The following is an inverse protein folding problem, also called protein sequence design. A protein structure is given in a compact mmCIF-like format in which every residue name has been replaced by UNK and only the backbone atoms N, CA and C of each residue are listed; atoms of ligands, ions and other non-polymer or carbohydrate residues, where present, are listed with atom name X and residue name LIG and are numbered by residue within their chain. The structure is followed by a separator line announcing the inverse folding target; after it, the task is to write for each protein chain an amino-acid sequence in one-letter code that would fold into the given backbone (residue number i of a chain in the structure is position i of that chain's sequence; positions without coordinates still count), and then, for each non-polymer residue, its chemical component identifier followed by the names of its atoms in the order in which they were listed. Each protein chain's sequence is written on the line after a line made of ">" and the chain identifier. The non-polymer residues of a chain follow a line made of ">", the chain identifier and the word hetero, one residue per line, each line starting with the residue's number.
data_IF_176296988620
#
_entry.id   IF_176296988620
#
_cell.length_a   1.000
_cell.length_b   1.000
_cell.length_c   1.000
_cell.angle_alpha   90.00
_cell.angle_beta   90.00
_cell.angle_gamma   90.00
#
_symmetry.space_group_name_H-M   'P 1'
#
loop_
_entity.id
_entity.type
_entity.pdbx_description
1 polymer ?
#
# COMPACT_ATOMS: atom_id res chain seq x y z
N UNK A 1 -34.94 38.38 -2.98
CA UNK A 1 -35.29 38.26 -4.65
C UNK A 1 -33.94 37.10 -4.67
N UNK A 2 -34.20 36.42 -5.54
CA UNK A 2 -33.52 34.87 -6.05
C UNK A 2 -31.74 35.39 -6.04
N UNK A 3 -31.37 36.77 -6.29
CA UNK A 3 -29.97 37.17 -6.02
C UNK A 3 -29.38 37.60 -4.76
N UNK A 4 -30.42 37.83 -4.53
CA UNK A 4 -29.47 37.78 -2.59
C UNK A 4 -29.81 36.51 -1.79
N UNK A 5 -30.31 35.44 -2.25
CA UNK A 5 -30.14 34.18 -2.05
C UNK A 5 -28.65 33.48 -2.73
N UNK A 6 -28.78 33.93 -3.68
CA UNK A 6 -27.11 33.30 -4.46
C UNK A 6 -26.18 34.02 -3.89
N UNK A 7 -26.05 35.28 -3.51
CA UNK A 7 -24.89 35.52 -2.95
C UNK A 7 -25.00 34.99 -1.23
N UNK A 8 -26.01 34.63 -0.63
CA UNK A 8 -25.53 34.10 0.47
C UNK A 8 -25.07 32.46 0.70
N UNK A 9 -25.11 32.13 -0.46
CA UNK A 9 -24.79 30.77 -0.77
C UNK A 9 -23.14 30.87 -1.02
N UNK A 10 -23.21 31.95 -2.44
CA UNK A 10 -21.62 31.79 -2.59
C UNK A 10 -20.68 32.86 -1.46
N UNK A 11 -21.36 33.54 -0.59
CA UNK A 11 -20.64 34.26 0.27
C UNK A 11 -20.41 33.50 1.51
N UNK A 12 -20.94 32.16 1.98
CA UNK A 12 -20.09 31.32 2.70
C UNK A 12 -18.78 30.17 2.53
N UNK A 13 -18.94 30.09 0.93
CA UNK A 13 -18.50 29.81 0.32
C UNK A 13 -16.54 30.20 0.27
N UNK A 14 -16.94 31.55 0.23
CA UNK A 14 -15.88 32.86 0.28
C UNK A 14 -15.20 33.15 1.71
N UNK A 15 -15.92 32.80 2.47
CA UNK A 15 -15.51 33.05 3.83
C UNK A 15 -14.97 31.59 4.85
N UNK A 16 -15.34 30.67 3.87
CA UNK A 16 -14.19 29.42 4.32
C UNK A 16 -12.77 29.24 3.48
N UNK A 17 -12.85 30.01 2.44
CA UNK A 17 -11.56 29.68 1.54
C UNK A 17 -10.57 30.88 2.62
N UNK A 18 -10.84 31.49 3.47
CA UNK A 18 -10.11 33.25 4.00
C UNK A 18 -9.50 31.90 5.26
N UNK A 19 -10.05 31.55 5.33
CA UNK A 19 -9.77 30.87 7.11
C UNK A 19 -8.63 29.38 7.09
N UNK A 20 -8.58 28.93 5.89
CA UNK A 20 -7.68 27.34 5.68
C UNK A 20 -6.86 27.95 5.20
N UNK A 21 -6.10 28.99 4.96
CA UNK A 21 -4.67 29.34 4.08
C UNK A 21 -3.86 28.36 3.42
N UNK A 22 -4.48 28.11 2.12
CA UNK A 22 -3.37 27.01 1.65
C UNK A 22 -4.75 25.98 0.45
N UNK A 23 -4.37 26.48 -1.01
CA UNK A 23 -4.58 25.42 -1.73
C UNK A 23 -5.84 24.56 -1.77
N UNK A 24 -6.87 24.72 -1.25
CA UNK A 24 -7.98 23.95 -1.68
C UNK A 24 -8.59 24.33 -2.92
N UNK A 25 -8.34 23.33 -4.14
CA UNK A 25 -8.65 23.39 -5.70
C UNK A 25 -10.22 23.36 -5.06
N UNK A 26 -10.48 23.97 -6.32
CA UNK A 26 -12.13 24.00 -6.67
C UNK A 26 -12.82 22.94 -6.44
N UNK A 27 -12.52 21.55 -6.87
CA UNK A 27 -12.65 20.53 -6.55
C UNK A 27 -12.77 19.65 -5.63
N UNK A 28 -12.26 20.51 -4.09
CA UNK A 28 -12.77 19.64 -2.53
C UNK A 28 -13.44 20.92 -2.09
N UNK A 29 -13.66 22.19 -2.71
CA UNK A 29 -14.72 22.83 -2.22
C UNK A 29 -16.04 22.19 -2.58
N UNK A 30 -16.11 21.17 -3.81
CA UNK A 30 -17.53 20.71 -4.48
C UNK A 30 -17.81 19.60 -3.83
N UNK A 31 -16.72 19.01 -3.47
CA UNK A 31 -16.97 17.76 -2.84
C UNK A 31 -17.51 17.94 -1.39
N UNK A 32 -16.87 18.90 -0.80
CA UNK A 32 -16.92 19.12 0.96
C UNK A 32 -18.94 19.46 0.89
N UNK A 33 -18.93 20.10 -0.04
CA UNK A 33 -20.42 20.78 -0.83
C UNK A 33 -21.33 19.51 -0.98
N UNK A 34 -20.99 18.59 -1.22
CA UNK A 34 -21.57 17.21 -1.66
C UNK A 34 -21.57 16.41 -0.40
N UNK A 35 -20.30 16.90 0.29
CA UNK A 35 -20.26 15.76 1.70
C UNK A 35 -22.01 16.31 2.93
N UNK A 36 -21.61 17.85 2.19
CA UNK A 36 -22.74 18.24 3.38
C UNK A 36 -24.15 18.05 3.25
N UNK A 37 -24.38 18.09 1.68
CA UNK A 37 -25.90 17.65 1.20
C UNK A 37 -25.61 16.11 1.83
N UNK A 38 -25.22 15.32 1.08
CA UNK A 38 -25.23 13.64 1.35
C UNK A 38 -25.58 13.60 3.14
N UNK A 39 -25.15 14.64 4.18
CA UNK A 39 -25.82 14.58 5.81
C UNK A 39 -27.34 15.25 6.23
N UNK A 40 -27.49 16.12 5.41
CA UNK A 40 -29.02 16.32 4.81
C UNK A 40 -29.68 15.53 4.89
N UNK A 41 -30.40 14.64 6.18
CA UNK A 41 -31.63 14.15 5.99
C UNK A 41 -32.55 14.20 5.02
N UNK A 42 -32.21 13.52 3.86
CA UNK A 42 -33.28 13.54 2.88
C UNK A 42 -34.37 12.98 2.38
N UNK A 43 -35.56 13.42 3.72
CA UNK A 43 -37.06 13.07 2.92
C UNK A 43 -37.42 13.37 1.97
N UNK A 44 -36.77 13.84 0.78
CA UNK A 44 -37.31 14.35 -0.49
C UNK A 44 -36.64 13.27 -1.41
N UNK A 45 -37.47 12.73 -2.31
CA UNK A 45 -37.30 11.90 -3.58
C UNK A 45 -36.10 12.62 -4.50
N UNK A 46 -36.21 13.89 -4.78
CA UNK A 46 -35.80 14.87 -5.69
C UNK A 46 -34.44 15.24 -5.46
N UNK A 47 -34.23 15.07 -4.66
CA UNK A 47 -32.99 15.51 -3.92
C UNK A 47 -32.06 13.99 -4.27
N UNK A 48 -32.55 13.06 -4.04
CA UNK A 48 -32.48 11.66 -4.28
C UNK A 48 -31.38 11.93 -6.12
N UNK A 49 -32.02 11.86 -6.79
CA UNK A 49 -32.37 11.88 -8.46
C UNK A 49 -30.99 13.21 -8.75
N UNK A 50 -31.37 14.14 -7.95
CA UNK A 50 -30.28 15.20 -8.39
C UNK A 50 -28.67 15.06 -7.80
N UNK A 51 -28.37 14.15 -6.71
CA UNK A 51 -27.21 13.79 -6.02
C UNK A 51 -26.67 12.86 -6.83
N UNK A 52 -27.90 11.79 -7.37
CA UNK A 52 -27.10 11.00 -8.51
C UNK A 52 -27.01 11.38 -9.42
N UNK A 53 -27.41 12.22 -10.32
CA UNK A 53 -26.94 13.24 -11.42
C UNK A 53 -25.49 13.92 -11.27
N UNK A 54 -25.40 14.62 -9.95
CA UNK A 54 -24.30 15.39 -9.79
C UNK A 54 -23.19 14.42 -9.88
N UNK A 55 -23.07 12.90 -8.51
CA UNK A 55 -22.12 11.79 -8.83
C UNK A 55 -21.31 11.57 -10.12
N UNK A 56 -22.90 11.29 -11.42
CA UNK A 56 -22.41 11.42 -12.44
C UNK A 56 -21.74 12.28 -13.24
N UNK A 57 -21.76 13.44 -12.93
CA UNK A 57 -21.08 14.01 -13.79
C UNK A 57 -19.63 14.90 -13.83
N UNK A 58 -19.83 14.42 -11.48
CA UNK A 58 -18.61 15.19 -11.34
C UNK A 58 -17.41 14.22 -11.13
N UNK A 59 -17.81 12.70 -10.95
CA UNK A 59 -16.92 11.59 -11.00
C UNK A 59 -16.77 10.57 -12.09
N UNK A 60 -15.58 10.21 -12.49
CA UNK A 60 -15.12 9.62 -13.19
C UNK A 60 -15.04 7.75 -13.01
N UNK A 61 -15.86 7.17 -13.79
CA UNK A 61 -16.29 6.07 -13.45
C UNK A 61 -15.07 4.97 -13.48
N UNK A 62 -13.85 5.32 -12.91
CA UNK A 62 -12.86 4.85 -12.31
C UNK A 62 -12.64 5.01 -11.11
N UNK A 63 -12.78 6.10 -10.34
CA UNK A 63 -12.42 6.46 -8.91
C UNK A 63 -13.76 6.17 -8.61
N UNK A 64 -13.57 6.28 -6.88
CA UNK A 64 -14.13 6.26 -5.77
C UNK A 64 -13.62 7.32 -4.81
N UNK A 65 -14.88 8.23 -4.28
CA UNK A 65 -14.77 9.10 -2.96
C UNK A 65 -15.41 8.55 -2.26
N UNK A 66 -14.37 8.45 -1.01
CA UNK A 66 -14.68 7.85 0.30
C UNK A 66 -14.11 9.34 1.29
N UNK A 67 -14.82 9.04 2.52
CA UNK A 67 -14.77 10.32 3.83
C UNK A 67 -14.11 9.49 4.70
N UNK A 68 -13.46 10.23 5.70
CA UNK A 68 -13.02 9.76 6.83
C UNK A 68 -13.77 10.66 7.59
N UNK A 69 -14.11 10.21 9.08
CA UNK A 69 -15.53 10.40 10.14
C UNK A 69 -15.07 11.99 10.25
N UNK A 70 -14.00 12.87 10.22
CA UNK A 70 -13.67 13.86 10.05
C UNK A 70 -14.21 14.88 8.78
N UNK A 71 -14.74 14.27 7.60
CA UNK A 71 -15.16 14.80 6.63
C UNK A 71 -14.24 15.12 5.52
N UNK A 72 -12.99 14.74 5.58
CA UNK A 72 -11.88 14.76 4.76
C UNK A 72 -11.92 14.04 3.44
N UNK A 73 -12.36 14.20 2.60
CA UNK A 73 -12.41 13.42 1.03
C UNK A 73 -11.04 12.78 0.93
N UNK A 74 -11.20 11.71 -0.06
CA UNK A 74 -10.10 10.64 -0.32
C UNK A 74 -10.29 9.73 -1.67
N UNK A 75 -9.72 10.66 -2.77
CA UNK A 75 -9.60 9.60 -3.49
C UNK A 75 -9.28 8.23 -3.96
N UNK A 76 -9.73 7.42 -4.57
CA UNK A 76 -9.28 5.55 -4.29
C UNK A 76 -9.63 5.22 -5.73
N UNK A 77 -8.72 4.19 -6.27
CA UNK A 77 -9.25 3.94 -7.52
C UNK A 77 -10.36 3.00 -7.25
N UNK A 78 -11.35 2.84 -8.17
CA UNK A 78 -12.63 1.73 -8.43
C UNK A 78 -12.11 0.28 -8.30
N UNK A 79 -13.21 -0.59 -6.86
CA UNK A 79 -13.10 -1.39 -6.01
C UNK A 79 -11.53 -1.73 -5.26
N UNK A 80 -11.27 -0.41 -5.05
CA UNK A 80 -10.52 -0.24 -3.68
C UNK A 80 -10.93 -0.64 -2.30
N UNK A 81 -10.54 -1.27 -1.61
CA UNK A 81 -10.60 -1.63 0.19
C UNK A 81 -10.64 -0.73 0.93
N UNK A 82 -11.13 -0.88 2.47
CA UNK A 82 -10.61 -0.56 3.60
C UNK A 82 -8.98 -0.58 3.62
N UNK A 83 -8.13 -1.39 3.43
CA UNK A 83 -7.21 -1.77 3.39
C UNK A 83 -6.42 -0.41 2.36
N UNK A 84 -6.82 -0.47 1.59
CA UNK A 84 -6.18 0.98 0.41
C UNK A 84 -7.01 1.94 0.83
N UNK A 85 -7.88 2.19 1.10
CA UNK A 85 -8.03 3.94 2.03
C UNK A 85 -6.96 3.79 3.29
N UNK A 86 -6.84 2.86 4.57
CA UNK A 86 -6.10 3.06 5.30
C UNK A 86 -4.46 3.11 4.65
N UNK A 87 -3.82 2.85 4.03
CA UNK A 87 -2.17 2.90 3.08
C UNK A 87 -2.28 4.15 2.81
N UNK A 88 -3.61 4.62 2.46
CA UNK A 88 -3.73 6.04 1.49
C UNK A 88 -3.80 7.20 2.50
N UNK A 89 -4.10 7.00 3.40
CA UNK A 89 -3.97 7.92 4.88
C UNK A 89 -3.00 7.61 5.44
N UNK A 90 -2.44 7.25 5.49
CA UNK A 90 -0.67 6.83 6.52
C UNK A 90 0.02 5.11 6.41
N UNK A 91 0.91 5.03 6.22
CA UNK A 91 1.59 3.47 6.45
C UNK A 91 1.31 3.44 7.61
N UNK A 92 1.14 3.76 8.66
CA UNK A 92 1.25 3.37 10.10
C UNK A 92 -0.44 3.11 10.54
N UNK A 93 -0.77 3.76 10.21
CA UNK A 93 -2.63 3.30 9.83
C UNK A 93 -2.77 1.67 9.22
N UNK A 94 -2.34 2.14 8.04
CA UNK A 94 -2.17 0.20 7.51
C UNK A 94 -1.65 -0.72 8.08
N UNK A 95 -0.66 -0.79 9.14
CA UNK A 95 0.14 -1.76 8.93
C UNK A 95 -0.31 -1.78 10.56
N UNK A 96 -1.19 -1.31 11.19
CA UNK A 96 -1.88 -1.15 12.69
C UNK A 96 -3.26 -1.91 12.69
N UNK A 97 -3.93 -1.35 11.39
CA UNK A 97 -5.20 -1.91 10.86
C UNK A 97 -5.68 -3.49 11.46
N UNK A 98 -6.83 -3.40 11.96
CA UNK A 98 -7.25 -4.68 12.50
C UNK A 98 -8.71 -5.33 11.95
N UNK A 99 -9.26 -3.42 11.86
CA UNK A 99 -10.86 -3.53 11.22
C UNK A 99 -10.99 -2.45 10.42
N UNK A 100 -12.58 -2.73 10.10
CA UNK A 100 -12.87 -1.21 9.69
C UNK A 100 -14.24 -1.17 9.46
N UNK A 101 -14.92 0.06 9.73
CA UNK A 101 -15.88 0.45 9.97
C UNK A 101 -16.41 1.46 8.11
N UNK A 102 -17.73 1.23 8.05
CA UNK A 102 -18.10 1.41 6.52
C UNK A 102 -19.56 1.98 7.20
N UNK A 103 -19.83 3.50 6.90
CA UNK A 103 -21.04 3.90 7.16
C UNK A 103 -21.50 3.50 8.69
N UNK A 104 -20.29 3.77 9.65
CA UNK A 104 -20.38 3.40 11.58
C UNK A 104 -21.01 1.62 11.45
N UNK A 105 -20.85 1.03 10.20
CA UNK A 105 -20.96 -0.81 10.40
C UNK A 105 -19.95 -1.71 10.00
N UNK A 106 -19.34 -2.39 10.74
CA UNK A 106 -18.49 -3.22 10.94
C UNK A 106 -18.24 -3.78 9.45
N UNK A 107 -17.38 -3.80 8.17
CA UNK A 107 -17.26 -4.75 7.45
C UNK A 107 -15.66 -5.65 7.45
N UNK A 108 -15.74 -6.18 6.69
CA UNK A 108 -14.65 -7.42 6.14
C UNK A 108 -13.30 -6.33 5.34
N UNK A 109 -12.24 -6.40 5.54
CA UNK A 109 -11.04 -5.72 5.17
C UNK A 109 -11.00 -6.26 3.38
N UNK A 110 -11.33 -6.74 2.93
CA UNK A 110 -11.94 -6.96 1.55
C UNK A 110 -13.42 -6.19 0.67
N UNK A 111 -14.45 -5.73 1.60
CA UNK A 111 -15.04 -5.01 0.55
C UNK A 111 -14.83 -3.88 -0.18
N UNK A 112 -15.35 -3.77 -0.74
CA UNK A 112 -15.61 -2.90 -2.01
C UNK A 112 -16.30 -1.37 -1.47
N UNK A 113 -15.45 -0.37 -1.61
CA UNK A 113 -15.84 0.54 -0.96
C UNK A 113 -16.63 1.85 -2.46
N UNK A 114 -17.18 2.23 -1.89
CA UNK A 114 -18.23 3.21 -3.13
C UNK A 114 -18.30 4.61 -2.57
N UNK A 115 -18.23 5.34 -3.69
CA UNK A 115 -18.45 7.11 -3.24
C UNK A 115 -19.21 7.28 -2.83
N UNK A 116 -19.09 7.82 -1.58
CA UNK A 116 -19.44 8.33 -0.52
C UNK A 116 -19.88 8.18 0.62
N UNK A 117 -18.90 6.90 0.93
CA UNK A 117 -18.92 5.96 1.85
C UNK A 117 -18.15 6.90 2.82
N UNK A 118 -18.85 6.52 4.37
CA UNK A 118 -17.30 7.04 5.44
C UNK A 118 -16.88 6.18 5.94
N UNK A 119 -15.71 5.82 5.99
CA UNK A 119 -14.80 4.63 6.28
C UNK A 119 -14.04 5.36 7.55
N UNK A 120 -13.83 4.43 8.55
CA UNK A 120 -13.49 4.18 9.79
C UNK A 120 -12.24 2.79 9.74
N UNK A 121 -10.90 3.43 10.05
CA UNK A 121 -9.88 2.51 10.09
C UNK A 121 -9.85 2.13 11.37
N UNK A 122 -10.04 0.78 12.32
CA UNK A 122 -9.94 0.07 13.27
C UNK A 122 -8.46 -0.47 13.14
N UNK A 123 -7.62 0.45 14.69
CA UNK A 123 -6.08 0.05 14.76
C UNK A 123 -5.80 -0.27 15.80
N UNK A 124 -5.02 -1.10 16.45
CA UNK A 124 -4.33 -2.00 17.38
C UNK A 124 -2.78 -1.77 17.54
N UNK A 125 -2.20 -1.40 19.01
CA UNK A 125 -0.96 -1.50 18.86
C UNK A 125 -0.33 -2.38 19.12
N UNK A 126 -1.35 -3.85 19.30
CA UNK A 126 -1.05 -4.91 19.13
C UNK A 126 -1.15 -5.83 17.91
N UNK A 127 -1.36 -5.23 16.93
CA UNK A 127 -1.15 -5.49 15.62
C UNK A 127 -0.20 -6.21 15.06
N UNK A 128 -0.06 -7.84 15.04
CA UNK A 128 0.81 -8.23 14.07
C UNK A 128 1.33 -7.67 12.50
N UNK A 129 0.46 -6.23 11.87
CA UNK A 129 0.79 -5.96 10.79
C UNK A 129 0.23 -6.53 9.89
N UNK A 130 0.61 -6.42 8.45
CA UNK A 130 0.28 -6.88 7.40
C UNK A 130 0.24 -8.01 7.42
N UNK A 131 -0.34 -9.02 6.72
CA UNK A 131 0.00 -10.66 5.94
C UNK A 131 -0.12 -10.71 4.57
N UNK A 132 0.88 -11.59 4.01
CA UNK A 132 0.90 -11.99 2.98
C UNK A 132 -0.26 -11.78 1.71
N UNK A 133 -1.57 -12.67 2.79
CA UNK A 133 -2.94 -12.38 1.73
C UNK A 133 -3.37 -10.71 1.84
N UNK A 134 -3.34 -10.15 2.35
CA UNK A 134 -3.42 -8.51 2.46
C UNK A 134 -3.17 -7.99 1.10
N UNK A 135 -1.94 -8.75 0.38
CA UNK A 135 -1.67 -8.59 -1.29
C UNK A 135 -2.78 -8.73 -2.07
N UNK A 136 -3.17 -9.73 -1.96
CA UNK A 136 -4.79 -10.20 -2.87
C UNK A 136 -5.66 -9.35 -2.90
N UNK A 137 -5.74 -8.70 -0.88
CA UNK A 137 -7.00 -7.99 -1.27
C UNK A 137 -7.03 -6.88 -1.86
N UNK A 138 -5.67 -5.53 -1.52
CA UNK A 138 -5.70 -4.43 -1.99
C UNK A 138 -5.83 -4.72 -3.87
N UNK A 139 -6.21 -3.42 -3.85
CA UNK A 139 -6.16 -2.60 -5.24
C UNK A 139 -4.65 -1.97 -5.89
N UNK A 140 -4.79 -0.98 -4.81
CA UNK A 140 -3.71 0.40 -5.34
C UNK A 140 -2.08 -0.42 -5.22
N UNK A 141 -1.35 0.14 -6.57
CA UNK A 141 -0.01 -0.36 -6.24
C UNK A 141 0.35 0.40 -4.85
N UNK A 142 0.25 1.89 -4.17
CA UNK A 142 0.76 2.58 -3.21
C UNK A 142 0.66 1.33 -1.68
N UNK A 143 -0.76 0.58 -1.63
CA UNK A 143 -0.86 -0.37 -0.67
C UNK A 143 0.04 -1.39 -1.11
N UNK A 144 -0.34 -1.92 -1.87
CA UNK A 144 0.77 -3.54 -2.51
C UNK A 144 2.20 -3.12 -1.94
N UNK A 145 3.19 -2.21 -2.40
CA UNK A 145 4.28 -1.51 -2.40
C UNK A 145 4.71 -1.39 -0.78
N UNK A 146 3.56 -0.84 0.21
CA UNK A 146 3.85 -0.24 1.26
C UNK A 146 3.63 -1.34 2.43
N UNK A 147 3.08 -2.51 1.90
CA UNK A 147 2.63 -4.10 2.54
C UNK A 147 3.58 -4.79 2.50
N UNK A 148 4.43 -4.83 1.04
CA UNK A 148 5.91 -5.43 1.16
C UNK A 148 7.19 -5.49 1.71
N UNK A 149 7.37 -3.63 1.30
CA UNK A 149 7.99 -3.26 1.84
C UNK A 149 8.33 -3.38 3.75
N UNK A 150 7.19 -3.64 4.59
CA UNK A 150 6.99 -3.74 5.92
C UNK A 150 7.07 -5.64 6.02
N UNK A 151 6.57 -6.31 5.13
CA UNK A 151 6.61 -7.68 4.92
C UNK A 151 8.43 -8.14 5.20
N UNK A 152 8.75 -7.54 4.01
CA UNK A 152 10.28 -7.69 3.98
C UNK A 152 10.97 -7.28 4.77
N UNK A 153 10.80 -6.27 5.98
CA UNK A 153 11.42 -5.24 7.20
C UNK A 153 11.25 -6.63 8.14
N UNK A 154 9.63 -6.73 8.50
CA UNK A 154 9.75 -7.76 9.48
C UNK A 154 9.92 -9.01 9.62
N UNK A 155 9.66 -9.68 8.38
CA UNK A 155 10.28 -11.04 8.53
C UNK A 155 11.88 -11.34 7.94
N UNK A 156 12.76 -10.28 8.38
CA UNK A 156 13.96 -10.77 8.15
C UNK A 156 14.90 -11.48 8.30
N UNK A 157 14.52 -11.50 9.40
CA UNK A 157 15.60 -12.84 10.16
C UNK A 157 15.36 -13.94 9.65
N UNK A 158 13.42 -14.16 9.76
CA UNK A 158 13.06 -15.68 9.12
C UNK A 158 13.84 -15.80 7.69
N UNK A 159 13.36 -14.87 6.61
CA UNK A 159 13.79 -14.84 5.20
C UNK A 159 15.41 -15.08 5.15
N UNK A 160 16.53 -14.59 6.14
CA UNK A 160 17.96 -14.88 6.08
C UNK A 160 17.90 -16.38 6.18
N UNK A 161 17.39 -16.74 7.45
CA UNK A 161 17.68 -18.60 7.37
C UNK A 161 16.95 -19.43 6.83
N UNK A 162 15.27 -18.63 6.22
CA UNK A 162 15.26 -19.77 4.88
C UNK A 162 15.86 -19.67 3.88
N UNK A 163 16.22 -18.22 2.77
CA UNK A 163 17.09 -18.27 1.75
C UNK A 163 18.19 -19.07 1.82
N UNK A 164 19.13 -18.87 3.22
CA UNK A 164 20.44 -19.85 3.31
C UNK A 164 20.05 -21.24 3.44
N UNK A 165 19.05 -21.98 3.81
CA UNK A 165 18.92 -22.75 3.50
C UNK A 165 18.37 -23.34 1.99
N UNK A 166 17.87 -22.26 1.20
CA UNK A 166 17.04 -22.54 -0.17
C UNK A 166 18.53 -22.69 -0.77
N UNK A 167 19.35 -21.92 -0.60
CA UNK A 167 20.61 -21.85 -1.90
C UNK A 167 21.54 -23.04 -1.07
N UNK A 168 21.68 -23.35 0.15
CA UNK A 168 22.58 -24.83 0.44
C UNK A 168 21.62 -25.56 -0.03
N UNK A 169 20.27 -26.15 -0.27
CA UNK A 169 20.27 -27.22 -0.91
C UNK A 169 19.67 -27.29 -2.24
N UNK A 170 19.76 -25.77 -2.81
CA UNK A 170 19.73 -25.43 -4.40
C UNK A 170 21.82 -25.89 -4.76
N UNK A 171 22.58 -25.92 -4.08
CA UNK A 171 23.82 -25.98 -4.18
C UNK A 171 23.95 -27.58 -3.82
N UNK A 172 23.72 -28.27 -3.07
CA UNK A 172 23.89 -29.53 -3.03
C UNK A 172 22.84 -30.46 -3.87
N UNK A 173 21.94 -29.90 -4.76
CA UNK A 173 21.06 -30.30 -5.85
C UNK A 173 22.06 -30.04 -7.30
N UNK A 174 22.94 -28.98 -7.18
CA UNK A 174 23.83 -29.23 -8.39
C UNK A 174 25.33 -29.85 -7.89
N UNK A 175 25.11 -30.99 -7.02
CA UNK A 175 26.70 -31.37 -6.54
C UNK A 175 27.66 -30.69 -6.28
N UNK A 176 27.94 -29.15 -6.10
CA UNK A 176 28.45 -28.20 -5.32
C UNK A 176 28.36 -28.33 -3.56
N UNK A 177 29.55 -28.15 -3.01
CA UNK A 177 29.75 -28.52 -1.64
C UNK A 177 29.26 -26.92 -0.77
N UNK A 178 28.44 -26.90 -0.13
CA UNK A 178 27.94 -25.39 0.18
C UNK A 178 29.20 -24.57 0.89
N UNK A 179 29.96 -25.46 1.69
CA UNK A 179 30.99 -24.99 2.50
C UNK A 179 32.09 -24.36 1.86
N UNK A 180 32.65 -24.65 0.58
CA UNK A 180 33.32 -24.00 -0.49
C UNK A 180 32.86 -22.92 -1.33
N UNK A 181 31.52 -22.90 -1.55
CA UNK A 181 30.41 -22.17 -2.28
C UNK A 181 30.61 -20.60 -1.21
N UNK A 182 29.72 -20.69 -0.47
CA UNK A 182 29.34 -19.74 0.61
C UNK A 182 30.57 -19.58 1.73
N UNK A 183 31.80 -19.09 0.85
CA UNK A 183 32.73 -18.25 1.56
C UNK A 183 32.33 -16.58 1.51
N UNK A 184 33.18 -16.34 2.52
CA UNK A 184 32.99 -14.90 2.74
C UNK A 184 33.42 -13.92 1.29
N UNK A 185 34.43 -14.12 0.62
CA UNK A 185 35.10 -13.71 -0.55
C UNK A 185 34.27 -13.80 -1.80
N UNK A 186 33.79 -14.57 -1.99
CA UNK A 186 32.50 -15.40 -2.92
C UNK A 186 30.77 -14.48 -2.70
N UNK A 187 30.43 -14.40 -1.64
CA UNK A 187 29.20 -13.57 -1.17
C UNK A 187 29.55 -11.96 -0.87
N UNK A 188 30.69 -11.68 -1.02
CA UNK A 188 31.43 -10.26 -1.14
C UNK A 188 31.21 -9.91 -2.65
N UNK A 189 31.85 -10.64 -3.50
CA UNK A 189 31.89 -10.12 -4.89
C UNK A 189 30.38 -9.96 -5.39
N UNK A 190 29.50 -11.11 -5.29
CA UNK A 190 28.14 -10.82 -5.42
C UNK A 190 27.32 -9.73 -4.84
N UNK A 191 27.44 -9.77 -3.73
CA UNK A 191 26.96 -8.29 -2.94
C UNK A 191 27.57 -7.44 -3.01
N UNK A 192 28.74 -6.87 -4.07
CA UNK A 192 28.99 -5.21 -4.41
C UNK A 192 28.34 -5.11 -5.92
N UNK A 193 29.03 -6.74 -6.79
CA UNK A 193 27.82 -7.01 -8.54
C UNK A 193 26.22 -6.35 -8.09
N UNK A 194 25.77 -6.96 -7.22
CA UNK A 194 24.19 -6.85 -7.22
C UNK A 194 23.83 -4.99 -5.81
N UNK A 195 24.53 -4.89 -5.93
CA UNK A 195 24.30 -3.59 -4.90
C UNK A 195 23.89 -3.97 -3.24
N UNK A 196 24.19 -4.84 -3.09
CA UNK A 196 23.50 -5.26 -1.02
C UNK A 196 24.34 -4.55 -0.77
N UNK A 197 24.36 -4.37 0.65
CA UNK A 197 24.82 -4.07 1.63
C UNK A 197 25.36 -4.82 2.80
N UNK A 198 24.72 -6.24 2.87
CA UNK A 198 25.36 -6.93 3.70
C UNK A 198 25.24 -8.59 2.75
N UNK A 199 25.72 -10.03 3.40
CA UNK A 199 25.91 -10.88 2.84
C UNK A 199 24.27 -11.70 3.29
N UNK A 200 23.91 -11.20 4.27
CA UNK A 200 22.57 -11.25 5.15
C UNK A 200 21.42 -10.61 3.88
N UNK A 201 21.14 -9.78 3.15
CA UNK A 201 20.57 -9.26 2.34
C UNK A 201 20.59 -10.10 0.98
N UNK A 202 21.71 -10.84 0.70
CA UNK A 202 21.20 -11.54 -0.99
C UNK A 202 20.46 -13.19 -0.03
N UNK A 203 20.72 -13.35 1.08
CA UNK A 203 19.79 -14.92 1.70
C UNK A 203 18.28 -14.08 1.97
N UNK A 204 18.25 -12.88 2.90
CA UNK A 204 16.67 -12.60 2.68
C UNK A 204 16.00 -12.02 1.28
N UNK A 205 17.30 -11.86 0.11
CA UNK A 205 16.26 -11.98 -0.72
C UNK A 205 15.76 -13.32 -1.50
N UNK A 206 16.66 -13.88 -1.23
CA UNK A 206 16.17 -15.39 -1.72
C UNK A 206 15.04 -15.95 -0.50
N UNK A 207 15.27 -15.61 0.32
CA UNK A 207 13.95 -16.24 1.33
C UNK A 207 12.33 -15.43 0.80
N UNK A 208 12.42 -14.40 0.88
CA UNK A 208 11.30 -12.73 0.39
C UNK A 208 10.80 -13.88 -1.02
N UNK A 209 11.80 -14.65 -1.83
CA UNK A 209 11.81 -14.69 -2.87
C UNK A 209 11.68 -13.10 -4.52
N UNK A 210 12.64 -12.55 -3.94
CA UNK A 210 13.15 -11.58 -4.32
C UNK A 210 14.55 -11.87 -5.94
N UNK A 211 14.82 -12.87 -5.30
CA UNK A 211 15.72 -13.74 -6.30
C UNK A 211 15.32 -14.90 -5.82
N UNK A 212 16.23 -15.76 -7.27
CA UNK A 212 16.12 -17.23 -6.96
C UNK A 212 17.08 -18.18 -5.95
N UNK A 213 17.42 -19.27 -5.55
CA UNK A 213 18.91 -19.68 -4.62
C UNK A 213 19.25 -20.26 -6.16
N UNK A 214 18.71 -20.31 -7.41
CA UNK A 214 19.10 -20.53 -8.36
C UNK A 214 20.44 -19.40 -8.92
N UNK A 215 20.06 -18.74 -9.03
CA UNK A 215 20.80 -17.79 -9.83
C UNK A 215 21.80 -17.28 -8.50
N UNK A 216 21.55 -17.43 -7.16
CA UNK A 216 22.58 -16.69 -6.64
C UNK A 216 23.34 -18.23 -6.70
N UNK A 217 23.37 -19.24 -6.76
CA UNK A 217 24.43 -20.59 -6.88
C UNK A 217 25.00 -20.63 -7.85
N UNK A 218 24.78 -20.41 -9.56
CA UNK A 218 25.42 -20.29 -10.69
C UNK A 218 26.40 -19.08 -10.32
N UNK A 219 25.67 -17.71 -9.61
CA UNK A 219 26.97 -16.90 -9.51
C UNK A 219 28.11 -16.91 -8.15
N UNK A 220 27.95 -17.66 -7.79
CA UNK A 220 28.88 -18.49 -6.36
C UNK A 220 29.99 -19.36 -7.07
N UNK A 221 29.32 -19.94 -7.59
CA UNK A 221 29.97 -21.15 -8.51
C UNK A 221 30.95 -20.41 -9.79
N UNK A 222 30.51 -19.33 -10.47
CA UNK A 222 31.30 -18.57 -11.25
C UNK A 222 32.58 -18.26 -10.85
N UNK A 223 32.43 -17.57 -9.71
CA UNK A 223 33.30 -17.06 -8.91
C UNK A 223 34.19 -17.73 -7.88
N UNK A 224 33.81 -19.02 -7.69
CA UNK A 224 34.53 -20.46 -7.32
C UNK A 224 35.55 -20.85 -8.65
N UNK A 225 34.83 -20.72 -9.79
CA UNK A 225 35.78 -21.19 -10.75
C UNK A 225 36.88 -20.47 -11.15
N UNK A 226 36.37 -19.50 -10.82
CA UNK A 226 37.59 -17.84 -11.21
C UNK A 226 38.71 -17.86 -10.41
N UNK A 227 38.65 -17.74 -9.03
CA UNK A 227 39.21 -17.98 -7.95
C UNK A 227 40.50 -19.28 -8.09
N UNK A 228 39.66 -20.22 -8.54
CA UNK A 228 40.46 -21.84 -8.51
C UNK A 228 41.18 -21.71 -9.76
N UNK A 229 41.15 -20.90 -10.49
CA UNK A 229 41.83 -20.41 -12.48
C UNK A 229 43.14 -19.77 -12.03
N UNK A 230 42.67 -18.46 -10.79
CA UNK A 230 43.85 -17.67 -10.54
C UNK A 230 44.58 -18.69 -9.13
N UNK A 231 44.23 -19.55 -9.02
CA UNK A 231 45.61 -19.95 -7.91
C UNK A 231 46.20 -21.32 -8.69
N UNK A 232 45.70 -21.55 -9.89
CA UNK A 232 46.62 -23.08 -10.35
C UNK A 232 48.00 -22.64 -11.21
N UNK A 233 48.71 -22.57 -10.98
CA UNK A 233 50.16 -22.54 -11.40
C UNK A 233 50.02 -22.53 -13.08
#
# INVERSE_FOLDING_TARGET
>A
THEMHRVAEYGVAAHYKYKNGGKSTQFDETLNFVHQLMNIDSEVDDTKEFMETLKKELFSDDEVFVFTPKGDAIDLPKDSTPLDFAYRIHSAVGNKCVGAKVNQRIVTLDTKLQTGDIVEILTSPSSKGPSMDWLKIVKTTEAKSKIRAYLKASLRDENILLGRDMIEKEARRQNLDPAKLLKAEYLEKIQRKQGFKTADDIYAAVGFGGMTAMQVVMRLNEEYKRAAREEAP
#
